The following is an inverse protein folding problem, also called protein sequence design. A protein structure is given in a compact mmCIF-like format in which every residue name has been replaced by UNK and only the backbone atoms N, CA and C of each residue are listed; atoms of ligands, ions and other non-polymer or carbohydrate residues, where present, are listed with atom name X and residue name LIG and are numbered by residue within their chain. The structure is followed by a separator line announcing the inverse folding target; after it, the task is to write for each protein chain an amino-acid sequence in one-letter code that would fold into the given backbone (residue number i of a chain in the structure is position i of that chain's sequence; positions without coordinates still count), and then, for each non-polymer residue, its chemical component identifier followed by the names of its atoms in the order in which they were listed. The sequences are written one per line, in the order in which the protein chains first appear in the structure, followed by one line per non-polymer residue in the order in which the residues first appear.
data_IF_027019331525
#
_entry.id   IF_027019331525
#
_cell.length_a   1.000
_cell.length_b   1.000
_cell.length_c   1.000
_cell.angle_alpha   90.00
_cell.angle_beta   90.00
_cell.angle_gamma   90.00
#
_symmetry.space_group_name_H-M   'P 1'
#
loop_
_entity.id
_entity.type
_entity.pdbx_description
1 polymer ?
#
# COMPACT_ATOMS: atom_id res chain seq x y z
N UNK A 1 18.20 -10.19 -9.11
CA UNK A 1 18.20 -10.77 -7.41
C UNK A 1 17.51 -9.34 -6.97
N UNK A 2 16.30 -9.28 -7.17
CA UNK A 2 15.63 -7.47 -6.10
C UNK A 2 16.07 -7.63 -4.56
N UNK A 3 17.04 -7.00 -3.91
CA UNK A 3 17.20 -7.03 -2.86
C UNK A 3 15.76 -6.38 -2.34
N UNK A 4 15.30 -7.02 -1.08
CA UNK A 4 14.00 -6.25 -0.96
C UNK A 4 14.00 -5.55 -0.20
N UNK A 5 13.90 -4.21 -1.01
CA UNK A 5 14.40 -2.62 0.22
C UNK A 5 13.36 -2.45 1.24
N UNK A 6 14.22 -2.36 2.52
CA UNK A 6 13.92 -2.40 3.51
C UNK A 6 12.45 -1.60 3.60
N UNK A 7 12.47 -0.49 2.71
CA UNK A 7 11.18 0.66 2.05
C UNK A 7 9.88 0.16 2.51
N UNK A 8 10.06 -1.22 1.37
CA UNK A 8 8.23 -1.49 0.96
C UNK A 8 8.19 -2.60 2.00
N UNK A 9 6.97 -2.97 2.43
CA UNK A 9 6.88 -4.51 3.56
C UNK A 9 5.15 -4.67 2.85
N UNK A 10 4.79 -5.78 2.04
CA UNK A 10 3.58 -6.04 1.71
C UNK A 10 3.68 -7.32 3.31
N UNK A 11 2.34 -7.23 3.85
CA UNK A 11 2.12 -8.19 5.16
C UNK A 11 1.40 -9.54 4.22
N UNK A 12 0.55 -9.25 3.66
CA UNK A 12 -0.76 -10.36 3.03
C UNK A 12 0.27 -9.81 1.40
N UNK A 13 -0.23 -10.63 0.47
CA UNK A 13 -0.23 -10.79 -0.81
C UNK A 13 -1.92 -10.59 -1.20
N UNK A 14 -2.50 -9.41 -2.08
CA UNK A 14 -3.71 -10.00 -2.49
C UNK A 14 -4.40 -11.04 -3.30
N UNK A 15 -5.36 -11.27 -3.51
CA UNK A 15 -6.00 -11.90 -4.50
C UNK A 15 -6.16 -11.75 -5.86
N UNK A 16 -6.09 -10.38 -5.49
CA UNK A 16 -6.53 -9.59 -7.52
C UNK A 16 -5.71 -9.15 -7.71
N UNK A 17 -5.84 -9.37 -8.87
CA UNK A 17 -4.75 -8.77 -9.97
C UNK A 17 -4.43 -7.31 -10.16
N UNK A 18 -6.11 -6.72 -10.20
CA UNK A 18 -6.01 -5.14 -10.13
C UNK A 18 -5.48 -4.41 -9.03
N UNK A 19 -5.30 -5.02 -8.37
CA UNK A 19 -4.88 -4.26 -6.70
C UNK A 19 -3.43 -4.77 -6.30
N UNK A 20 -3.03 -5.95 -6.71
CA UNK A 20 -1.47 -6.08 -7.23
C UNK A 20 -1.40 -4.99 -7.94
N UNK A 21 -1.44 -4.48 -9.32
CA UNK A 21 -0.87 -3.78 -10.55
C UNK A 21 -1.05 -2.47 -9.66
N UNK A 22 -2.09 -2.36 -9.22
CA UNK A 22 -1.86 -0.85 -8.54
C UNK A 22 -1.07 -0.56 -7.58
N UNK A 23 -0.99 -1.15 -6.30
CA UNK A 23 0.82 -1.38 -5.73
C UNK A 23 1.74 -1.16 -6.05
N UNK A 24 1.96 -2.24 -7.53
CA UNK A 24 2.76 -2.02 -8.16
C UNK A 24 3.29 -0.51 -9.14
N UNK A 25 2.40 -0.22 -9.41
CA UNK A 25 2.02 1.15 -10.06
C UNK A 25 2.62 2.13 -8.90
N UNK A 26 2.45 2.75 -7.58
CA UNK A 26 2.81 3.10 -6.51
C UNK A 26 3.99 2.83 -6.25
N UNK A 27 4.52 1.42 -5.82
CA UNK A 27 5.95 1.15 -5.54
C UNK A 27 6.62 1.93 -6.99
N UNK A 28 6.68 1.41 -7.85
CA UNK A 28 7.28 2.49 -9.04
C UNK A 28 7.72 3.88 -9.14
N UNK A 29 6.49 4.57 -8.17
CA UNK A 29 6.69 5.84 -8.35
C UNK A 29 6.83 6.49 -7.19
N UNK A 30 7.54 5.77 -5.76
CA UNK A 30 7.48 6.11 -4.60
C UNK A 30 9.27 6.56 -5.18
N UNK A 31 9.79 7.77 -4.56
CA UNK A 31 11.30 7.87 -4.03
C UNK A 31 12.09 6.69 -3.40
N UNK A 32 13.10 6.46 -3.97
CA UNK A 32 13.90 5.82 -3.81
C UNK A 32 15.12 6.46 -2.42
N UNK A 33 14.21 7.17 -1.35
CA UNK A 33 15.47 7.76 -0.68
C UNK A 33 14.60 8.15 1.05
N UNK A 34 14.91 8.36 2.23
CA UNK A 34 14.51 8.73 3.33
C UNK A 34 13.52 9.98 3.59
N UNK A 35 12.44 10.00 3.84
CA UNK A 35 12.04 8.97 4.70
C UNK A 35 11.01 8.26 3.90
N UNK A 36 10.79 7.99 2.45
CA UNK A 36 9.44 6.95 1.78
C UNK A 36 9.86 5.57 2.15
N UNK A 37 8.79 5.53 2.68
CA UNK A 37 8.50 3.90 3.04
C UNK A 37 6.84 3.59 2.88
N UNK A 38 6.39 2.06 2.58
CA UNK A 38 5.34 1.67 2.60
C UNK A 38 5.08 0.53 2.89
N UNK A 39 3.70 0.43 3.73
CA UNK A 39 3.38 -0.97 4.21
C UNK A 39 2.24 -1.23 3.00
N UNK A 40 1.93 -2.41 2.50
CA UNK A 40 0.89 -2.65 1.38
C UNK A 40 -0.04 -3.53 2.55
N UNK A 41 -1.15 -3.82 2.77
CA UNK A 41 -2.29 -4.92 2.91
C UNK A 41 -2.15 -5.51 4.31
N UNK A 42 -2.47 -4.73 5.02
CA UNK A 42 -2.12 -4.91 6.64
C UNK A 42 -3.31 -4.73 7.67
N UNK A 43 -3.48 -5.18 8.44
CA UNK A 43 -5.01 -5.19 9.52
C UNK A 43 -4.18 -4.88 10.75
N UNK A 44 -4.61 -4.12 11.36
CA UNK A 44 -4.62 -3.79 12.43
C UNK A 44 -6.06 -3.48 13.41
N UNK A 45 -5.86 -3.82 14.84
CA UNK A 45 -6.69 -3.41 16.12
C UNK A 45 -6.78 -2.28 16.37
N UNK A 46 -7.67 -1.65 16.67
CA UNK A 46 -7.37 -0.56 17.07
C UNK A 46 -7.65 -0.22 18.49
N UNK A 47 -7.57 0.68 19.44
CA UNK A 47 -7.81 0.64 20.81
C UNK A 47 -9.10 0.34 21.36
N UNK A 48 -10.23 0.80 20.31
CA UNK A 48 -11.56 0.31 20.74
C UNK A 48 -12.35 -1.07 20.18
N UNK A 49 -10.76 -1.74 19.59
CA UNK A 49 -11.15 -3.18 19.48
C UNK A 49 -11.40 -3.96 18.26
N UNK A 50 -11.91 -2.59 16.90
CA UNK A 50 -12.05 -2.75 15.61
C UNK A 50 -10.91 -3.10 14.60
N UNK A 51 -11.22 -4.32 14.14
CA UNK A 51 -10.33 -4.65 12.95
C UNK A 51 -10.56 -3.37 11.63
N UNK A 52 -9.10 -2.94 11.62
CA UNK A 52 -8.90 -2.06 10.34
C UNK A 52 -8.35 -2.65 9.29
N UNK A 53 -8.74 -2.62 8.43
CA UNK A 53 -7.70 -2.96 7.02
C UNK A 53 -7.57 -1.80 6.04
N UNK A 54 -5.92 -2.02 5.61
CA UNK A 54 -5.63 -0.87 4.92
C UNK A 54 -4.99 -1.47 3.75
N UNK A 55 -5.41 -1.02 2.40
CA UNK A 55 -4.42 -1.27 1.45
C UNK A 55 -3.27 -0.87 1.46
N UNK A 56 -2.83 0.44 1.15
CA UNK A 56 -1.38 0.89 1.76
C UNK A 56 -1.34 2.06 2.13
N UNK A 57 -0.41 1.97 3.14
CA UNK A 57 0.26 2.92 4.11
C UNK A 57 1.19 3.78 3.69
N UNK A 58 1.91 4.80 3.38
CA UNK A 58 2.85 5.37 3.15
C UNK A 58 3.08 6.72 3.51
N UNK A 59 4.89 6.71 4.00
CA UNK A 59 5.40 7.84 4.79
C UNK A 59 6.02 8.13 3.80
N UNK A 60 6.29 9.96 3.88
CA UNK A 60 6.60 10.82 2.81
C UNK A 60 7.31 11.92 4.00
N UNK A 61 8.11 12.49 3.51
CA UNK A 61 8.46 14.27 4.48
C UNK A 61 7.18 14.78 4.48
N UNK A 62 6.41 14.71 3.88
CA UNK A 62 5.02 15.27 4.45
C UNK A 62 3.90 14.84 5.57
N UNK A 63 4.13 13.28 5.64
CA UNK A 63 3.74 12.27 7.06
C UNK A 63 3.27 11.12 6.73
N UNK A 64 2.04 10.72 6.87
CA UNK A 64 1.88 9.52 6.96
C UNK A 64 -0.17 9.57 5.47
N UNK A 65 0.26 8.88 4.39
CA UNK A 65 -0.93 8.34 3.67
C UNK A 65 -1.29 7.59 4.20
N UNK A 66 -2.89 7.59 4.28
CA UNK A 66 -3.98 5.74 4.11
C UNK A 66 -3.91 5.81 2.53
N UNK A 67 -3.62 5.13 1.82
CA UNK A 67 -4.35 5.48 0.49
C UNK A 67 -5.48 3.56 0.35
N UNK A 68 -6.49 4.36 -0.32
CA UNK A 68 -7.62 2.86 -0.45
C UNK A 68 -7.48 2.76 -1.52
N UNK A 69 -7.32 1.40 -2.51
CA UNK A 69 -7.04 0.81 -3.75
C UNK A 69 -8.92 -0.11 -3.90
N UNK A 70 -9.63 0.95 -5.12
CA UNK A 70 -10.79 0.60 -4.99
C UNK A 70 -10.41 0.26 -6.82
N UNK A 71 -11.19 -1.21 -7.27
CA UNK A 71 -11.62 -1.21 -8.77
C UNK A 71 -12.87 -0.52 -9.35
N UNK A 72 -12.98 -0.19 -10.49
CA UNK A 72 -14.70 0.00 -11.03
C UNK A 72 -14.86 -0.54 -11.86
N UNK A 73 -15.58 -0.85 -13.05
CA UNK A 73 -16.03 -1.97 -13.94
C UNK A 73 -15.22 -1.08 -15.00
N UNK A 74 -14.50 -2.21 -15.39
CA UNK A 74 -13.44 -1.98 -16.49
C UNK A 74 -11.75 -1.71 -16.17
N UNK A 75 -11.73 -2.49 -14.74
CA UNK A 75 -10.08 -3.23 -14.71
C UNK A 75 -9.14 -2.32 -14.51
N UNK A 76 -9.68 -0.89 -13.88
CA UNK A 76 -9.21 0.47 -13.38
C UNK A 76 -9.00 0.42 -11.67
N UNK A 77 -7.71 0.61 -11.09
CA UNK A 77 -8.09 0.61 -10.09
C UNK A 77 -7.94 2.28 -9.58
N UNK A 78 -8.42 2.88 -8.61
CA UNK A 78 -8.59 4.52 -8.44
C UNK A 78 -7.84 4.10 -7.03
N UNK A 79 -7.44 5.20 -7.03
CA UNK A 79 -6.95 5.76 -5.30
C UNK A 79 -7.51 6.91 -4.97
N UNK A 80 -8.35 6.27 -3.53
CA UNK A 80 -8.84 7.65 -2.88
C UNK A 80 -8.12 8.05 -1.84
#
# INVERSE_FOLDING_TARGET
MAILSPRWKAITQSEYAWEQEAIQYIKDRLPDRDPYRAWANFEFIADDGSINEVDLLVLTPQGFFIVEIKSRPADRAIFC
#
